data_IF_242374708295
#
_entry.id   IF_242374708295
#
_cell.length_a   1.000
_cell.length_b   1.000
_cell.length_c   1.000
_cell.angle_alpha   90.00
_cell.angle_beta   90.00
_cell.angle_gamma   90.00
#
_symmetry.space_group_name_H-M   'P 1'
#
loop_
_entity.id
_entity.type
_entity.pdbx_description
1 polymer ?
#
# COMPACT_ATOMS: atom_id res chain seq x y z
N UNK A 1 -8.20 5.47 4.50
CA UNK A 1 -9.17 6.25 3.45
C UNK A 1 -7.99 6.31 1.77
N UNK A 2 -9.11 6.35 0.61
CA UNK A 2 -8.51 6.03 -0.60
C UNK A 2 -8.36 7.50 -1.08
N UNK A 3 -8.96 8.74 -0.33
CA UNK A 3 -8.59 10.13 -0.43
C UNK A 3 -7.87 11.33 0.33
N UNK A 4 -7.78 12.22 0.09
CA UNK A 4 -6.84 12.92 0.75
C UNK A 4 -7.69 13.49 1.53
N UNK A 5 -7.88 13.72 2.65
CA UNK A 5 -9.23 14.72 3.93
C UNK A 5 -7.87 15.18 4.80
N UNK A 6 -7.41 16.39 4.49
CA UNK A 6 -6.81 17.03 5.75
C UNK A 6 -7.35 17.23 6.62
N UNK A 7 -8.63 17.63 7.23
CA UNK A 7 -9.20 17.76 8.66
C UNK A 7 -9.07 16.52 9.49
N UNK A 8 -9.34 14.90 8.27
CA UNK A 8 -8.89 14.07 8.90
C UNK A 8 -7.99 13.87 9.84
N UNK A 9 -6.41 14.23 9.37
CA UNK A 9 -4.92 14.16 9.45
C UNK A 9 -4.91 14.99 10.25
N UNK A 10 -5.62 16.25 10.57
CA UNK A 10 -5.99 17.27 11.57
C UNK A 10 -6.06 16.74 12.93
N UNK A 11 -7.21 16.12 13.07
CA UNK A 11 -8.05 15.64 13.75
C UNK A 11 -7.49 14.41 14.64
N UNK A 12 -6.87 12.93 14.08
CA UNK A 12 -6.66 12.28 14.01
C UNK A 12 -5.10 12.79 14.97
N UNK A 13 -4.24 13.44 14.14
CA UNK A 13 -3.02 14.20 15.07
C UNK A 13 -3.06 14.48 16.37
N UNK A 14 -4.38 15.12 16.67
CA UNK A 14 -4.95 15.64 18.04
C UNK A 14 -4.72 14.53 19.13
N UNK A 15 -5.39 13.73 18.73
CA UNK A 15 -5.06 12.10 19.45
C UNK A 15 -4.11 11.26 19.02
N UNK A 16 -2.66 11.82 18.51
CA UNK A 16 -1.41 11.23 18.65
C UNK A 16 -2.11 9.47 17.55
N UNK A 17 -3.29 9.91 16.61
CA UNK A 17 -3.47 8.85 15.87
C UNK A 17 -3.24 8.79 14.48
N UNK A 18 -2.01 7.71 14.08
CA UNK A 18 -1.95 7.46 12.71
C UNK A 18 -2.39 7.41 11.58
N UNK A 19 -2.82 8.22 10.29
CA UNK A 19 -3.45 8.27 9.20
C UNK A 19 -2.36 7.65 8.11
N UNK A 20 -2.99 6.91 7.66
CA UNK A 20 -2.66 6.17 6.16
C UNK A 20 -3.53 7.36 5.25
N UNK A 21 -3.41 8.29 4.53
CA UNK A 21 -3.93 9.43 3.47
C UNK A 21 -3.81 9.18 2.38
N UNK A 22 -4.84 8.64 1.68
CA UNK A 22 -5.32 8.34 -0.14
C UNK A 22 -3.90 9.29 -1.22
N UNK A 23 -3.67 8.81 -2.13
CA UNK A 23 -3.04 9.80 -3.23
C UNK A 23 -2.79 8.65 -4.29
N UNK A 24 -3.33 9.83 -5.74
CA UNK A 24 -2.46 9.16 -6.74
C UNK A 24 -1.49 9.42 -7.24
N UNK A 25 -1.68 11.08 -7.49
CA UNK A 25 -0.83 12.09 -7.80
C UNK A 25 0.91 12.33 -7.25
N UNK A 26 1.23 12.76 -7.94
CA UNK A 26 2.87 13.20 -6.99
C UNK A 26 2.11 14.48 -5.87
N UNK A 27 1.32 15.66 -6.62
CA UNK A 27 0.64 16.68 -5.78
C UNK A 27 0.42 15.90 -4.57
N UNK A 28 -1.05 15.07 -4.93
CA UNK A 28 -1.47 14.74 -3.85
C UNK A 28 -0.68 13.71 -2.92
N UNK A 29 0.24 13.27 -3.32
CA UNK A 29 1.36 12.86 -1.77
C UNK A 29 2.10 13.77 -1.89
N UNK A 30 2.37 14.99 -2.35
CA UNK A 30 3.14 16.08 -1.54
C UNK A 30 1.85 16.27 -0.31
N UNK A 31 0.53 16.65 -0.86
CA UNK A 31 -0.15 17.40 0.14
C UNK A 31 -0.41 16.49 1.32
N UNK A 32 -0.37 15.14 0.98
CA UNK A 32 -0.71 14.19 2.40
C UNK A 32 0.24 14.57 3.35
N UNK A 33 1.40 14.26 2.58
CA UNK A 33 2.92 14.79 3.69
C UNK A 33 2.83 15.67 4.67
N UNK A 34 2.46 16.97 3.41
CA UNK A 34 2.30 18.71 4.01
C UNK A 34 1.12 18.42 5.43
N UNK A 35 0.07 17.53 4.99
CA UNK A 35 -1.02 17.82 6.26
C UNK A 35 -0.74 16.82 7.44
N UNK A 36 0.88 16.41 7.50
CA UNK A 36 0.86 15.42 8.60
C UNK A 36 0.57 13.31 8.13
N UNK A 37 0.49 13.02 7.17
CA UNK A 37 0.46 11.94 6.60
C UNK A 37 1.27 11.11 7.20
N UNK A 38 0.66 10.18 7.89
CA UNK A 38 2.30 8.92 8.71
C UNK A 38 2.48 8.37 7.53
N UNK A 39 1.51 7.81 6.38
CA UNK A 39 1.58 7.61 5.68
C UNK A 39 1.39 7.62 3.96
N UNK A 40 1.37 7.37 2.77
CA UNK A 40 0.45 7.67 1.75
C UNK A 40 0.25 5.72 1.29
N UNK A 41 -1.31 6.01 1.06
CA UNK A 41 -1.59 5.45 0.37
C UNK A 41 -2.10 5.67 -1.25
N UNK A 42 -1.31 4.81 -2.25
CA UNK A 42 -1.18 4.87 -3.52
C UNK A 42 -2.73 4.06 -3.72
N UNK A 43 -3.61 5.15 -4.61
CA UNK A 43 -4.73 4.20 -4.87
C UNK A 43 -5.80 4.59 -6.55
N UNK A 44 -5.78 4.00 -7.28
CA UNK A 44 -5.64 2.42 -7.22
C UNK A 44 -4.04 2.38 -7.53
N UNK A 45 -3.11 1.45 -6.74
CA UNK A 45 -2.03 1.14 -7.41
C UNK A 45 -1.67 0.12 -8.12
N UNK A 46 -2.62 -0.66 -8.43
CA UNK A 46 -2.58 -1.64 -9.59
C UNK A 46 -2.70 -0.99 -10.74
N UNK A 47 -3.22 0.04 -10.84
CA UNK A 47 -3.29 0.98 -12.49
C UNK A 47 -1.89 1.65 -12.48
N UNK A 48 -1.41 2.14 -11.59
CA UNK A 48 0.17 2.61 -11.62
C UNK A 48 0.86 1.38 -11.93
N UNK A 49 0.52 0.82 -11.47
CA UNK A 49 1.88 -0.40 -11.27
C UNK A 49 3.09 0.01 -10.48
N UNK A 50 4.04 -1.04 -10.05
CA UNK A 50 5.57 -1.18 -9.92
C UNK A 50 6.45 0.17 -10.15
N UNK A 51 6.08 0.28 -12.00
CA UNK A 51 7.25 0.89 -12.04
C UNK A 51 6.36 3.07 -11.69
N UNK A 52 5.20 2.83 -11.73
CA UNK A 52 4.95 3.50 -11.16
C UNK A 52 5.10 4.40 -9.67
N UNK A 53 5.24 3.56 -9.12
CA UNK A 53 5.65 3.77 -7.59
C UNK A 53 7.33 3.48 -7.61
N UNK A 54 8.06 3.26 -8.37
CA UNK A 54 9.56 3.89 -8.46
C UNK A 54 9.72 5.26 -8.70
N UNK A 55 8.95 5.36 -9.87
CA UNK A 55 8.57 6.99 -10.40
C UNK A 55 8.17 7.88 -8.82
N UNK A 56 7.38 7.35 -8.35
CA UNK A 56 7.10 8.44 -7.06
C UNK A 56 8.22 8.20 -5.94
N UNK A 57 8.74 7.12 -5.64
CA UNK A 57 9.81 6.99 -4.94
C UNK A 57 11.03 7.90 -5.53
N UNK A 58 11.55 8.11 -6.15
CA UNK A 58 12.30 9.04 -7.05
C UNK A 58 12.38 10.39 -6.58
N UNK A 59 10.93 10.74 -6.57
CA UNK A 59 10.45 12.14 -6.06
C UNK A 59 10.31 12.78 -4.32
N UNK A 60 10.20 11.24 -3.92
CA UNK A 60 9.17 10.96 -2.37
C UNK A 60 10.25 9.90 -1.59
N UNK A 61 11.38 10.14 -1.99
CA UNK A 61 12.45 8.77 -1.12
C UNK A 61 11.90 8.17 0.34
N UNK A 62 12.25 9.51 1.11
CA UNK A 62 11.41 9.11 2.59
C UNK A 62 10.03 9.08 2.67
N UNK A 63 9.44 9.18 1.71
CA UNK A 63 7.93 8.75 1.99
C UNK A 63 7.29 7.38 2.42
N UNK A 64 6.79 6.73 3.29
CA UNK A 64 6.29 5.04 3.02
C UNK A 64 4.79 5.26 2.18
N UNK A 65 4.97 4.52 1.18
CA UNK A 65 4.09 4.71 0.32
C UNK A 65 3.53 2.95 0.36
N UNK A 66 1.74 3.19 0.60
CA UNK A 66 1.51 1.33 0.87
C UNK A 66 0.43 1.36 -1.27
N UNK A 67 0.72 1.14 -1.73
CA UNK A 67 -0.49 0.66 -2.81
C UNK A 67 -1.00 0.06 -2.04
N UNK A 68 -2.68 0.28 -2.85
CA UNK A 68 -3.72 -0.44 -2.52
C UNK A 68 -4.41 -0.56 -3.55
N UNK A 69 -5.16 -1.56 -4.06
CA UNK A 69 -6.26 -1.50 -5.16
C UNK A 69 -5.43 -2.17 -6.14
N UNK A 70 -5.94 -3.27 -7.03
CA UNK A 70 -5.47 -4.39 -7.66
C UNK A 70 -4.20 -4.87 -7.06
N UNK A 71 -3.83 -4.71 -6.24
CA UNK A 71 -2.35 -5.95 -5.29
C UNK A 71 -2.98 -7.23 -5.31
N UNK A 72 -2.18 -7.95 -5.91
CA UNK A 72 -2.53 -9.27 -5.96
C UNK A 72 -1.29 -10.24 -5.04
N UNK A 73 -0.98 -11.60 -5.04
CA UNK A 73 -0.07 -12.28 -4.75
C UNK A 73 0.97 -12.32 -6.31
N UNK A 74 0.51 -12.20 -6.95
CA UNK A 74 1.74 -12.08 -8.34
C UNK A 74 2.86 -10.70 -8.13
N UNK A 75 2.08 -9.69 -7.79
CA UNK A 75 2.51 -8.41 -8.45
C UNK A 75 3.16 -8.11 -7.15
N UNK A 76 2.38 -8.43 -5.33
CA UNK A 76 3.04 -7.67 -4.47
C UNK A 76 4.19 -7.96 -3.79
N UNK A 77 5.02 -8.51 -3.97
CA UNK A 77 6.67 -8.74 -4.37
C UNK A 77 7.60 -7.64 -5.40
N UNK A 78 6.80 -7.44 -6.18
CA UNK A 78 7.59 -5.97 -6.67
C UNK A 78 7.13 -4.82 -6.73
N UNK A 79 5.69 -4.43 -5.86
CA UNK A 79 5.55 -3.15 -5.34
C UNK A 79 6.50 -3.17 -4.05
N UNK A 80 6.84 -4.41 -3.15
CA UNK A 80 8.04 -4.04 -2.67
C UNK A 80 9.56 -3.51 -2.82
N UNK A 81 9.66 -4.37 -3.56
CA UNK A 81 11.09 -4.15 -4.64
C UNK A 81 11.36 -2.89 -5.20
N UNK A 82 9.94 -2.24 -5.42
CA UNK A 82 10.18 -0.82 -5.76
C UNK A 82 9.92 0.18 -4.99
N UNK A 83 10.47 -0.19 -3.70
CA UNK A 83 10.49 0.30 -2.00
C UNK A 83 8.87 1.04 -1.62
N UNK A 84 7.84 0.14 -1.98
CA UNK A 84 6.76 0.30 -1.14
C UNK A 84 6.98 -0.24 0.43
N UNK A 85 6.56 0.63 1.35
CA UNK A 85 6.84 0.08 2.60
C UNK A 85 6.26 -1.36 3.12
N UNK A 86 5.06 -1.31 2.65
CA UNK A 86 3.72 -2.50 2.68
C UNK A 86 2.88 -2.14 1.55
N UNK A 87 2.22 -3.31 1.77
CA UNK A 87 0.92 -3.45 0.03
C UNK A 87 -0.44 -3.72 0.99
N UNK A 88 -1.55 -3.14 0.70
CA UNK A 88 -2.57 -2.98 0.73
C UNK A 88 -3.73 -4.40 0.11
N UNK A 89 -3.97 -4.97 0.26
CA UNK A 89 -5.13 -5.97 -0.01
C UNK A 89 -6.11 -6.41 0.19
N UNK A 90 -7.42 -6.14 -0.54
CA UNK A 90 -8.95 -6.48 0.00
C UNK A 90 -9.48 -7.16 -0.44
N UNK A 91 -9.71 -7.48 -1.96
CA UNK A 91 -10.64 -8.55 -3.08
C UNK A 91 -9.40 -9.37 -2.52
N UNK A 92 -8.27 -9.31 -2.93
CA UNK A 92 -7.13 -10.69 -2.75
C UNK A 92 -7.45 -11.49 -1.41
N UNK A 93 -8.02 -11.40 -0.62
CA UNK A 93 -8.64 -11.60 0.84
C UNK A 93 -9.86 -11.84 1.40
N UNK A 94 -10.52 -11.20 0.32
CA UNK A 94 -12.33 -11.61 0.29
C UNK A 94 -13.27 -11.50 -0.81
N UNK A 95 -12.68 -13.19 -1.12
CA UNK A 95 -13.15 -13.54 -2.01
C UNK A 95 -14.29 -14.92 -2.01
N UNK A 96 -15.49 -14.55 -1.46
CA UNK A 96 -16.78 -14.86 -0.86
C UNK A 96 -17.10 -15.99 -1.80
N UNK A 97 -16.58 -16.16 -2.91
CA UNK A 97 -16.67 -17.69 -3.73
C UNK A 97 -15.84 -18.68 -2.92
N UNK A 98 -14.85 -18.64 -2.67
CA UNK A 98 -13.76 -19.28 -2.54
C UNK A 98 -14.06 -19.25 -0.59
N UNK A 99 -14.67 -18.37 -0.46
CA UNK A 99 -14.65 -18.28 1.43
C UNK A 99 -15.39 -19.09 1.27
N UNK A 100 -17.23 -19.52 0.71
CA UNK A 100 -18.00 -20.10 0.90
C UNK A 100 -17.36 -21.66 0.26
N UNK A 101 -16.46 -21.84 -0.45
CA UNK A 101 -16.21 -23.34 -0.86
C UNK A 101 -15.25 -23.84 0.07
N UNK A 102 -14.03 -23.01 0.75
CA UNK A 102 -13.04 -23.67 1.65
C UNK A 102 -13.51 -23.04 2.98
N UNK A 103 -14.52 -22.20 3.56
CA UNK A 103 -14.26 -21.88 4.93
C UNK A 103 -13.00 -20.27 4.58
N UNK A 104 -13.33 -20.10 6.05
CA UNK A 104 -12.65 -19.17 6.35
C UNK A 104 -10.87 -19.27 6.93
N UNK A 105 -10.58 -20.58 6.93
CA UNK A 105 -9.38 -21.21 6.95
C UNK A 105 -8.66 -20.33 5.31
N UNK A 106 -9.28 -20.40 4.08
CA UNK A 106 -9.12 -19.78 2.88
C UNK A 106 -8.05 -18.29 2.88
N UNK A 107 -8.95 -17.78 3.78
CA UNK A 107 -8.05 -16.05 4.33
C UNK A 107 -7.05 -16.09 4.41
N UNK A 108 -6.79 -17.15 6.05
CA UNK A 108 -5.43 -17.40 6.47
C UNK A 108 -4.64 -17.78 5.48
N UNK A 109 -4.99 -18.84 4.55
CA UNK A 109 -3.79 -19.04 3.46
C UNK A 109 -3.66 -18.14 2.71
N UNK A 110 -4.54 -17.11 2.69
CA UNK A 110 -4.18 -16.13 1.33
C UNK A 110 -3.30 -15.01 2.34
N UNK A 111 -3.71 -14.53 2.69
CA UNK A 111 -2.83 -13.92 4.01
C UNK A 111 -1.58 -14.46 4.73
N UNK A 112 -1.40 -15.45 4.82
CA UNK A 112 0.31 -16.14 5.16
C UNK A 112 0.91 -16.37 3.27
N UNK A 113 -0.12 -16.60 2.36
CA UNK A 113 1.06 -16.72 1.13
C UNK A 113 1.67 -15.41 0.85
N UNK A 114 0.65 -13.96 1.04
CA UNK A 114 1.34 -12.56 0.46
C UNK A 114 2.30 -11.99 1.53
N UNK A 115 1.86 -12.40 2.90
CA UNK A 115 3.13 -12.35 3.68
C UNK A 115 4.36 -13.16 3.70
N UNK A 116 4.77 -14.26 3.01
CA UNK A 116 6.00 -14.81 3.02
C UNK A 116 6.16 -13.89 1.77
N UNK A 117 5.64 -14.00 0.66
CA UNK A 117 6.04 -13.42 -0.76
C UNK A 117 6.61 -11.47 -0.43
N UNK A 118 6.07 -11.10 0.21
CA UNK A 118 6.56 -9.60 1.28
C UNK A 118 8.02 -9.90 1.78
N UNK A 119 7.98 -10.85 2.93
CA UNK A 119 8.91 -11.15 3.57
C UNK A 119 10.29 -11.70 2.91
N UNK A 120 9.86 -12.25 1.79
CA UNK A 120 10.88 -12.85 0.98
C UNK A 120 11.59 -11.40 -0.07
N UNK A 121 10.59 -11.04 -0.44
CA UNK A 121 10.78 -9.27 -1.24
C UNK A 121 11.85 -8.38 -0.75
N UNK A 122 11.35 -8.38 1.15
CA UNK A 122 11.60 -6.88 1.47
C UNK A 122 13.57 -7.63 1.65
N UNK A 123 14.04 -9.06 1.72
CA UNK A 123 15.02 -9.75 1.37
C UNK A 123 16.02 -8.73 0.56
N UNK A 124 15.68 -8.62 -0.85
CA UNK A 124 16.40 -8.20 -1.78
C UNK A 124 16.66 -6.93 -1.58
N UNK A 125 18.04 -6.37 -1.88
CA UNK A 125 17.97 -5.23 -1.56
C UNK A 125 17.15 -3.72 -2.91
N UNK A 126 16.87 -3.16 -1.57
CA UNK A 126 15.73 -1.99 -2.64
C UNK A 126 16.61 -1.58 -3.75
N UNK A 127 16.38 -1.66 -5.20
CA UNK A 127 17.14 -0.68 -6.08
C UNK A 127 16.63 0.48 -6.22
N UNK A 128 17.03 1.58 -5.20
CA UNK A 128 16.67 3.10 -4.70
C UNK A 128 17.83 3.59 -5.91
N UNK A 129 17.19 4.39 -7.07
CA UNK A 129 18.61 4.73 -7.93
C UNK A 129 19.25 5.94 -7.59
#
# INVERSE_FOLDING_TARGET
NPCLIPDEIDLAGRYNVPVYSGAFTATEVFNAMKSGASMVKIFPGGLGGPKYMTNLKMVFPEVNLIPSGGITDENCGEFIKCGACAVSGARTFMNFEMIEKEGVEWITKQVKKFSDIVTEAKKTELYIP
#
